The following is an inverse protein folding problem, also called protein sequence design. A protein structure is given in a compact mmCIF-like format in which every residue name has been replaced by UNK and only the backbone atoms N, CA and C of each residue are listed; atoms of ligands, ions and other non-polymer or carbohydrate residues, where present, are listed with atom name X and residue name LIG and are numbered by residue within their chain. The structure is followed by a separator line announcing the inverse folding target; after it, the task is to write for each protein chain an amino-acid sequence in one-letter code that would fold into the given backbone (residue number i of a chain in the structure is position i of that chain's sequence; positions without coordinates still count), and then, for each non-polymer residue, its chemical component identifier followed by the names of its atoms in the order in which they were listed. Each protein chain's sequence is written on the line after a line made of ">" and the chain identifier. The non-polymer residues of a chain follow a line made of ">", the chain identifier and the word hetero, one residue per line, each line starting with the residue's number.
data_IF_405857043881
#
_entry.id   IF_405857043881
#
_cell.length_a   1.000
_cell.length_b   1.000
_cell.length_c   1.000
_cell.angle_alpha   90.00
_cell.angle_beta   90.00
_cell.angle_gamma   90.00
#
_symmetry.space_group_name_H-M   'P 1'
#
loop_
_entity.id
_entity.type
_entity.pdbx_description
1 polymer ?
#
# COMPACT_ATOMS: atom_id res chain seq x y z
N UNK A 1 -20.60 30.87 -7.33
CA UNK A 1 -20.95 29.40 -6.37
C UNK A 1 -19.80 29.77 -5.13
N UNK A 2 -19.92 29.76 -3.82
CA UNK A 2 -18.92 29.86 -2.81
C UNK A 2 -18.65 28.57 -2.04
N UNK A 3 -17.67 28.81 -2.03
CA UNK A 3 -16.45 27.50 -1.56
C UNK A 3 -16.90 27.91 0.22
N UNK A 4 -17.75 27.14 0.99
CA UNK A 4 -17.66 26.95 2.28
C UNK A 4 -16.29 26.01 3.05
N UNK A 5 -15.13 26.71 3.21
CA UNK A 5 -14.01 26.37 3.59
C UNK A 5 -14.51 26.15 5.13
N UNK A 6 -15.10 24.64 5.31
CA UNK A 6 -15.15 24.87 6.81
C UNK A 6 -13.70 24.84 7.53
N UNK A 7 -13.42 25.49 8.32
CA UNK A 7 -12.28 25.30 9.37
C UNK A 7 -12.33 24.64 10.24
N UNK A 8 -12.18 23.58 10.18
CA UNK A 8 -12.32 22.65 11.03
C UNK A 8 -11.00 22.71 12.41
N UNK A 9 -11.39 23.20 13.54
CA UNK A 9 -10.74 23.58 14.90
C UNK A 9 -9.46 22.55 15.28
N UNK A 10 -8.60 22.26 14.19
CA UNK A 10 -7.82 21.10 14.00
C UNK A 10 -7.10 21.65 15.49
N UNK A 11 -7.17 20.30 16.56
CA UNK A 11 -6.40 19.79 17.44
C UNK A 11 -5.33 20.51 18.32
N UNK A 12 -4.59 21.13 18.93
CA UNK A 12 -3.25 21.92 19.19
C UNK A 12 -1.98 21.23 19.34
N UNK A 13 -2.38 19.72 19.63
CA UNK A 13 -1.60 18.79 19.99
C UNK A 13 -0.37 18.11 19.76
N UNK A 14 -0.93 18.45 17.85
CA UNK A 14 0.10 17.82 17.00
C UNK A 14 0.38 18.88 15.91
N UNK A 15 1.98 19.02 16.08
CA UNK A 15 1.84 19.75 14.00
C UNK A 15 3.21 19.43 13.62
N UNK A 16 2.91 18.84 12.16
CA UNK A 16 3.87 18.08 11.67
C UNK A 16 5.14 18.84 11.40
N UNK A 17 6.25 18.28 11.73
CA UNK A 17 7.29 18.74 11.33
C UNK A 17 8.38 17.74 10.13
N UNK A 18 9.17 18.67 9.84
CA UNK A 18 10.14 18.22 8.95
C UNK A 18 11.88 18.36 9.24
N UNK A 19 12.48 17.74 8.62
CA UNK A 19 14.01 18.20 8.76
C UNK A 19 14.56 18.72 7.94
N UNK A 20 15.01 20.07 7.55
CA UNK A 20 16.00 20.83 6.16
C UNK A 20 17.29 21.29 6.68
N UNK A 21 17.99 20.36 5.83
CA UNK A 21 19.17 21.21 6.07
C UNK A 21 19.81 20.92 8.08
N UNK A 22 19.29 19.94 8.92
CA UNK A 22 19.52 19.77 10.18
C UNK A 22 18.34 20.55 10.62
N UNK A 23 17.62 21.37 10.32
CA UNK A 23 16.83 22.26 11.06
C UNK A 23 15.72 21.61 11.19
N UNK A 24 14.47 21.88 12.38
CA UNK A 24 12.95 21.61 12.35
C UNK A 24 12.13 22.71 11.78
N UNK A 25 11.45 22.70 11.02
CA UNK A 25 10.37 23.47 10.17
C UNK A 25 9.00 23.02 10.25
N UNK A 26 7.96 23.86 10.79
CA UNK A 26 6.86 22.78 10.95
C UNK A 26 6.52 23.19 9.73
N UNK A 27 5.42 22.18 9.50
CA UNK A 27 4.72 22.50 8.16
C UNK A 27 3.07 22.33 8.52
N UNK A 28 2.11 23.49 8.05
CA UNK A 28 0.65 23.35 8.22
C UNK A 28 -0.03 21.81 7.55
N UNK A 29 -1.06 21.43 8.38
CA UNK A 29 -1.88 20.52 7.89
C UNK A 29 -1.99 20.39 6.41
N UNK A 30 -2.84 21.76 5.99
CA UNK A 30 -3.07 22.06 4.87
C UNK A 30 -1.20 21.89 3.62
N UNK A 31 -0.34 22.30 3.64
CA UNK A 31 0.62 22.18 3.11
C UNK A 31 1.18 20.03 3.51
N UNK A 32 0.75 19.76 4.84
CA UNK A 32 1.44 18.09 4.70
C UNK A 32 0.21 17.17 3.70
N UNK A 33 -0.92 17.76 3.88
CA UNK A 33 -2.49 17.04 2.76
C UNK A 33 -1.28 17.28 0.94
N UNK A 34 -1.55 18.60 1.21
CA UNK A 34 -1.08 18.83 -0.33
C UNK A 34 -0.22 18.09 -0.58
N UNK A 35 1.15 17.46 0.20
CA UNK A 35 2.28 17.12 0.03
C UNK A 35 1.72 15.84 -0.75
N UNK A 36 1.03 14.99 0.53
CA UNK A 36 0.64 13.72 0.14
C UNK A 36 -0.27 13.49 -1.12
N UNK A 37 -1.26 14.25 -1.25
CA UNK A 37 -2.29 14.62 -2.66
C UNK A 37 -0.74 14.51 -3.89
N UNK A 38 0.35 15.04 -3.80
CA UNK A 38 1.06 15.09 -5.10
C UNK A 38 2.23 13.97 -4.52
N UNK A 39 2.52 13.05 -3.91
CA UNK A 39 3.27 12.08 -3.54
C UNK A 39 2.39 10.64 -3.59
N UNK A 40 1.50 10.41 -2.87
CA UNK A 40 1.27 9.05 -2.72
C UNK A 40 0.73 8.33 -3.72
N UNK A 41 0.61 8.83 -4.83
CA UNK A 41 0.13 7.91 -6.08
C UNK A 41 1.46 7.74 -6.37
N UNK A 42 2.30 8.56 -6.84
CA UNK A 42 3.38 8.59 -7.42
C UNK A 42 4.73 7.46 -6.69
N UNK A 43 4.33 7.20 -5.19
CA UNK A 43 5.13 6.69 -5.26
C UNK A 43 4.75 4.84 -4.91
N UNK A 44 3.45 4.56 -4.58
CA UNK A 44 2.62 3.80 -3.98
C UNK A 44 2.36 2.93 -5.72
N UNK A 45 2.52 3.65 -6.86
CA UNK A 45 1.57 3.05 -8.26
C UNK A 45 2.94 2.41 -9.35
N UNK A 46 2.63 0.98 -9.19
CA UNK A 46 3.50 0.33 -10.26
C UNK A 46 2.98 -0.05 -11.64
N UNK A 47 3.45 1.01 -12.07
CA UNK A 47 2.46 1.89 -13.84
C UNK A 47 3.44 0.15 -14.54
N UNK A 48 4.66 -0.11 -14.15
CA UNK A 48 5.29 -1.20 -15.32
C UNK A 48 5.75 -0.67 -16.51
N UNK A 49 6.14 0.42 -16.41
CA UNK A 49 6.42 0.96 -17.65
C UNK A 49 8.17 1.46 -17.41
N UNK A 50 9.41 0.37 -17.90
CA UNK A 50 10.40 0.38 -17.66
C UNK A 50 10.68 1.84 -17.74
N UNK A 51 10.44 3.07 -18.38
CA UNK A 51 10.39 4.47 -18.66
C UNK A 51 10.30 5.27 -17.76
N UNK A 52 9.63 4.69 -16.81
CA UNK A 52 8.99 5.22 -15.03
C UNK A 52 9.92 5.79 -14.24
N UNK A 53 9.85 6.90 -14.09
CA UNK A 53 10.62 7.67 -13.39
C UNK A 53 10.99 7.46 -12.05
N UNK A 54 9.43 7.50 -11.26
CA UNK A 54 9.13 6.87 -10.00
C UNK A 54 9.60 5.46 -9.50
N UNK A 55 10.20 4.33 -10.41
CA UNK A 55 10.09 3.72 -10.10
C UNK A 55 11.84 2.54 -9.99
N UNK A 56 11.91 2.73 -8.79
CA UNK A 56 13.05 2.40 -8.22
C UNK A 56 13.72 0.99 -8.42
N UNK A 57 12.83 -0.23 -8.55
CA UNK A 57 13.45 -1.09 -8.63
C UNK A 57 12.49 -1.98 -9.50
N UNK A 58 12.55 -1.54 -10.35
CA UNK A 58 11.80 -2.65 -12.19
C UNK A 58 12.22 -3.99 -11.86
N UNK A 59 13.48 -4.34 -11.17
CA UNK A 59 13.70 -5.81 -11.45
C UNK A 59 12.94 -6.75 -10.20
N UNK A 60 12.10 -5.63 -9.27
CA UNK A 60 11.10 -6.37 -8.09
C UNK A 60 10.01 -6.75 -8.70
N UNK A 61 9.59 -5.73 -9.91
CA UNK A 61 8.16 -5.83 -10.27
C UNK A 61 7.43 -7.35 -10.85
N UNK A 62 7.08 -7.72 -9.79
CA UNK A 62 6.33 -8.80 -10.41
C UNK A 62 4.95 -9.13 -11.06
N UNK A 63 4.14 -7.34 -10.47
CA UNK A 63 2.88 -7.19 -10.85
C UNK A 63 2.65 -5.70 -11.37
N UNK A 64 1.88 -5.85 -12.20
CA UNK A 64 2.02 -3.91 -12.76
C UNK A 64 0.33 -3.96 -12.80
N UNK A 65 0.07 -2.20 -12.71
CA UNK A 65 -1.46 -1.68 -12.69
C UNK A 65 -2.39 -2.17 -11.20
N UNK A 66 -0.85 -2.12 -10.01
CA UNK A 66 -1.22 -2.50 -9.04
C UNK A 66 -1.10 -1.21 -8.04
N UNK A 67 -1.13 -0.80 -6.19
CA UNK A 67 -0.76 -0.21 -5.81
C UNK A 67 0.12 -1.11 -4.81
N UNK A 68 1.49 -0.61 -4.58
CA UNK A 68 2.81 -1.09 -4.09
C UNK A 68 1.81 -1.42 -2.00
N UNK A 69 1.98 -2.19 -1.82
CA UNK A 69 1.51 -2.21 -0.28
C UNK A 69 2.60 -2.01 1.04
N UNK A 70 3.69 -1.87 0.50
CA UNK A 70 4.68 -0.95 1.24
C UNK A 70 5.55 0.34 1.11
N UNK A 71 6.11 1.27 1.17
CA UNK A 71 6.92 2.37 0.62
C UNK A 71 8.29 2.26 1.17
N UNK A 72 9.26 1.28 0.92
CA UNK A 72 10.58 1.47 1.64
C UNK A 72 10.60 0.67 2.75
N UNK A 73 10.25 -0.81 2.45
CA UNK A 73 10.40 -1.81 3.19
C UNK A 73 11.81 -2.42 3.78
N UNK A 74 11.86 -2.27 4.70
CA UNK A 74 13.24 -3.55 4.95
C UNK A 74 13.61 -4.75 4.06
N UNK A 75 12.78 -5.48 3.80
CA UNK A 75 12.69 -6.25 2.21
C UNK A 75 12.36 -5.32 1.10
N UNK A 76 12.84 -4.76 0.25
CA UNK A 76 12.58 -4.11 -1.02
C UNK A 76 11.36 -4.67 -1.68
N UNK A 77 11.23 -6.49 -2.11
CA UNK A 77 10.38 -6.78 -2.57
C UNK A 77 9.11 -6.76 -2.03
N UNK A 78 9.06 -6.83 -0.40
CA UNK A 78 7.88 -6.21 0.03
C UNK A 78 6.58 -5.34 -0.59
N UNK A 79 8.03 -4.34 -0.75
CA UNK A 79 6.72 -3.00 -0.93
C UNK A 79 5.72 -3.45 -2.43
N UNK A 80 6.36 -4.26 -3.34
CA UNK A 80 5.80 -4.80 -4.81
C UNK A 80 4.77 -6.31 -4.20
N UNK A 81 4.62 -6.72 -3.55
CA UNK A 81 3.44 -7.60 -3.07
C UNK A 81 1.74 -6.70 -3.67
N UNK A 82 0.60 -7.53 -4.20
CA UNK A 82 -0.12 -7.55 -4.00
C UNK A 82 -0.84 -8.10 -3.23
N UNK A 83 -1.73 -7.46 -2.43
CA UNK A 83 -2.39 -7.43 -0.88
C UNK A 83 -3.37 -6.63 -0.65
N UNK A 84 -4.10 -6.83 -0.49
CA UNK A 84 -5.85 -6.44 0.10
C UNK A 84 -6.13 -4.90 0.49
N UNK A 85 -4.22 -4.29 0.98
CA UNK A 85 -4.36 -3.47 2.69
C UNK A 85 -4.72 -2.29 1.73
N UNK A 86 -4.49 -1.77 0.29
CA UNK A 86 -4.39 -0.48 -0.09
C UNK A 86 -5.65 -0.14 -0.57
N UNK A 87 -6.86 -1.32 -0.55
CA UNK A 87 -8.35 -0.76 -0.90
C UNK A 87 -8.61 0.24 0.63
N UNK A 88 -8.45 -0.47 1.56
CA UNK A 88 -8.34 0.68 2.87
C UNK A 88 -8.04 2.08 2.74
N UNK A 89 -6.93 2.48 2.10
CA UNK A 89 -6.71 4.06 1.36
C UNK A 89 -7.90 4.31 0.65
N UNK A 90 -8.45 3.17 -0.21
CA UNK A 90 -9.07 3.88 -1.45
C UNK A 90 -10.53 4.25 -1.05
N UNK A 91 -11.51 3.54 0.11
CA UNK A 91 -12.19 3.66 0.56
C UNK A 91 -12.48 5.33 1.60
N UNK A 92 -10.47 5.40 2.26
CA UNK A 92 -11.34 6.78 3.43
C UNK A 92 -10.39 7.89 2.51
N UNK A 93 -9.64 7.79 1.58
CA UNK A 93 -8.87 8.53 0.70
C UNK A 93 -8.79 8.96 -0.42
N UNK A 94 -10.34 8.68 -1.17
CA UNK A 94 -10.11 8.22 -2.80
C UNK A 94 -10.10 9.24 -3.54
N UNK A 95 -9.19 10.94 -2.80
CA UNK A 95 -8.89 11.36 -3.45
C UNK A 95 -7.11 11.33 -3.89
N UNK A 96 -6.48 10.50 -3.08
CA UNK A 96 -5.36 10.01 -3.15
C UNK A 96 -4.92 9.31 -4.62
N UNK A 97 -6.17 8.39 -5.20
CA UNK A 97 -6.36 7.63 -6.48
C UNK A 97 -6.54 8.57 -7.38
N UNK A 98 -6.27 8.38 -8.74
CA UNK A 98 -6.85 8.45 -9.83
C UNK A 98 -7.58 7.51 -10.69
N UNK A 99 -8.61 7.80 -10.64
CA UNK A 99 -9.84 6.97 -11.12
C UNK A 99 -9.20 5.47 -11.83
N UNK A 100 -8.86 5.57 -13.01
CA UNK A 100 -8.34 4.98 -13.89
C UNK A 100 -7.59 3.86 -13.04
N UNK A 101 -6.42 4.26 -12.79
CA UNK A 101 -5.37 3.58 -12.03
C UNK A 101 -6.34 2.93 -11.16
N UNK A 102 -7.46 3.37 -10.09
CA UNK A 102 -7.80 2.66 -9.07
C UNK A 102 -8.42 1.24 -9.92
N UNK A 103 -9.58 1.56 -10.85
CA UNK A 103 -10.19 0.75 -11.28
C UNK A 103 -8.97 -0.62 -12.02
N UNK A 104 -8.13 -0.45 -12.44
CA UNK A 104 -7.16 -1.20 -12.96
C UNK A 104 -6.81 -2.33 -11.66
N UNK A 105 -6.10 -1.63 -10.49
CA UNK A 105 -6.16 -1.85 -9.14
C UNK A 105 -7.07 -2.97 -8.82
N UNK A 106 -8.43 -2.44 -8.86
CA UNK A 106 -9.72 -3.29 -8.16
C UNK A 106 -9.68 -4.56 -8.73
N UNK A 107 -9.47 -4.47 -10.51
CA UNK A 107 -9.93 -5.51 -11.37
C UNK A 107 -8.78 -6.47 -10.63
N UNK A 108 -7.35 -5.89 -10.66
CA UNK A 108 -6.64 -6.65 -10.02
C UNK A 108 -7.09 -7.91 -8.94
N UNK A 109 -7.31 -6.85 -7.65
CA UNK A 109 -7.47 -7.29 -6.30
C UNK A 109 -8.23 -8.36 -6.82
N UNK A 110 -9.96 -8.18 -7.27
CA UNK A 110 -10.83 -8.85 -7.54
C UNK A 110 -10.63 -10.28 -8.46
N UNK A 111 -9.69 -10.39 -9.34
CA UNK A 111 -9.61 -11.26 -9.94
C UNK A 111 -7.84 -12.25 -9.11
N UNK A 112 -7.60 -11.76 -8.65
CA UNK A 112 -6.51 -12.86 -7.67
C UNK A 112 -6.63 -12.80 -5.99
N UNK A 113 -7.42 -11.99 -5.55
CA UNK A 113 -7.37 -12.09 -3.64
C UNK A 113 -9.22 -11.87 -3.22
N UNK A 114 -9.82 -11.64 -4.55
CA UNK A 114 -10.93 -12.11 -4.09
C UNK A 114 -11.27 -13.90 -3.95
N UNK A 115 -11.96 -14.32 -2.62
CA UNK A 115 -12.21 -15.67 -2.32
C UNK A 115 -13.47 -15.74 -2.29
N UNK A 116 -14.38 -16.44 -2.13
CA UNK A 116 -15.60 -16.69 -1.91
C UNK A 116 -16.17 -16.15 -0.82
N UNK A 117 -15.37 -15.94 0.57
CA UNK A 117 -15.76 -16.00 1.91
C UNK A 117 -15.06 -14.54 2.65
N UNK A 118 -13.77 -13.86 1.56
CA UNK A 118 -12.90 -13.05 2.31
C UNK A 118 -11.97 -12.90 1.22
N UNK A 119 -10.86 -12.13 1.36
CA UNK A 119 -9.76 -11.11 0.77
C UNK A 119 -8.66 -12.44 0.92
N UNK A 120 -7.86 -13.17 -0.14
CA UNK A 120 -6.48 -13.38 0.28
C UNK A 120 -5.05 -12.56 0.54
N UNK A 121 -4.44 -13.09 1.58
CA UNK A 121 -3.76 -11.73 2.43
C UNK A 121 -2.54 -11.59 1.09
N UNK A 122 -1.95 -12.05 0.50
CA UNK A 122 -1.24 -12.30 -0.22
C UNK A 122 -1.50 -12.70 -1.65
N UNK A 123 -0.90 -12.59 -2.47
CA UNK A 123 -1.39 -13.15 -3.87
C UNK A 123 -0.64 -14.07 -4.49
N UNK A 124 -1.87 -15.10 -4.83
CA UNK A 124 -1.07 -16.56 -5.05
C UNK A 124 -0.32 -17.23 -6.21
N UNK A 125 0.11 -15.59 -7.17
CA UNK A 125 1.52 -16.02 -7.64
C UNK A 125 2.97 -15.69 -6.98
N UNK A 126 2.53 -15.53 -5.82
CA UNK A 126 3.65 -14.53 -4.75
C UNK A 126 4.70 -15.85 -4.25
N UNK A 127 6.25 -15.79 -4.49
CA UNK A 127 7.22 -16.91 -4.31
C UNK A 127 6.75 -17.44 -2.57
N UNK A 128 6.52 -16.46 -1.63
CA UNK A 128 5.88 -17.06 -0.06
C UNK A 128 4.61 -17.32 0.17
N UNK A 129 3.91 -17.25 -1.13
CA UNK A 129 2.15 -17.89 -0.72
C UNK A 129 2.12 -18.75 -0.21
N UNK A 130 1.06 -19.42 1.39
CA UNK A 130 0.96 -20.23 1.80
C UNK A 130 -0.25 -20.13 2.55
N UNK A 131 -1.31 -20.43 1.16
CA UNK A 131 -2.69 -19.93 1.71
C UNK A 131 -3.47 -20.74 3.06
N UNK A 132 -2.59 -22.23 3.20
CA UNK A 132 -3.55 -23.29 4.23
C UNK A 132 -2.75 -22.74 5.63
N UNK A 133 -3.37 -22.14 6.54
CA UNK A 133 -3.12 -21.88 7.81
C UNK A 133 -3.17 -23.17 8.44
N UNK A 134 -2.38 -23.41 9.37
CA UNK A 134 -2.43 -24.35 10.79
C UNK A 134 -0.84 -24.03 11.86
N UNK A 135 -1.92 -23.36 13.23
CA UNK A 135 -1.30 -23.20 13.87
C UNK A 135 -0.62 -24.05 14.89
N UNK A 136 -0.91 -24.98 14.91
CA UNK A 136 -0.42 -26.56 15.51
C UNK A 136 0.64 -26.92 14.62
N UNK A 137 1.26 -26.64 13.34
CA UNK A 137 1.60 -27.49 13.00
C UNK A 137 3.10 -27.42 13.09
N UNK A 138 3.67 -28.03 13.74
CA UNK A 138 5.24 -28.52 14.14
C UNK A 138 6.20 -28.70 13.31
N UNK A 139 6.81 -28.40 12.21
CA UNK A 139 7.99 -28.88 11.50
C UNK A 139 8.43 -27.85 11.18
N UNK A 140 9.72 -28.01 10.29
CA UNK A 140 11.00 -27.27 9.82
C UNK A 140 10.99 -26.44 8.72
N UNK A 141 9.88 -26.56 7.88
CA UNK A 141 9.35 -25.66 7.13
C UNK A 141 8.76 -23.63 7.30
N UNK A 142 9.81 -23.38 7.52
CA UNK A 142 9.34 -21.84 8.28
C UNK A 142 8.74 -20.82 7.63
N UNK A 143 7.87 -21.41 6.35
CA UNK A 143 6.95 -20.39 5.77
C UNK A 143 5.55 -20.91 6.99
N UNK A 144 5.08 -21.73 7.51
CA UNK A 144 4.36 -22.86 7.61
C UNK A 144 3.81 -22.54 8.85
N UNK A 145 5.67 -23.32 9.93
CA UNK A 145 5.55 -24.02 11.17
C UNK A 145 5.13 -22.55 12.05
N UNK A 146 4.28 -23.91 12.70
CA UNK A 146 3.54 -22.86 14.30
C UNK A 146 2.54 -21.75 13.79
N UNK A 147 1.99 -21.87 12.18
CA UNK A 147 1.43 -20.78 12.16
C UNK A 147 1.63 -19.56 11.24
N UNK A 148 3.15 -19.63 10.92
CA UNK A 148 3.81 -18.44 10.43
C UNK A 148 3.63 -17.69 8.92
N UNK A 149 2.33 -18.39 8.49
CA UNK A 149 1.82 -18.14 7.21
C UNK A 149 0.05 -17.25 7.75
N UNK A 150 0.21 -16.92 9.04
CA UNK A 150 -1.14 -15.96 9.18
C UNK A 150 -1.75 -15.20 7.99
N UNK A 151 -0.99 -14.35 7.61
CA UNK A 151 -0.78 -13.01 6.80
C UNK A 151 -0.15 -13.40 5.78
N UNK A 152 -0.03 -15.00 4.90
CA UNK A 152 0.46 -14.79 3.54
C UNK A 152 -0.12 -15.62 2.79
N UNK A 153 -1.28 -15.54 2.76
CA UNK A 153 -2.28 -15.90 2.08
C UNK A 153 -3.54 -16.68 2.31
N UNK A 154 -3.92 -16.95 3.32
CA UNK A 154 -5.13 -16.81 4.07
C UNK A 154 -6.32 -16.66 3.93
N UNK A 155 -6.97 -16.49 3.69
CA UNK A 155 -9.02 -15.41 3.52
C UNK A 155 -9.24 -15.01 5.27
#
# INVERSE_FOLDING_TARGET
>A
MSCNVYTLRIHPWYKPCRCVAGKEEFLSYSQWNQQLQQTFEAGFWVSGDPGDPNEKHADLVHKKGIYKDSYGASNAWCDYQLRPNFTIAMVVAPELFTVEKAWLALEMVEKKLLGPLGMKTLDPDDMVYCGVYDNSLDNDNYNLAKGFNYHQGPV
#
